data_IF_179726856864
#
_entry.id   IF_179726856864
#
_cell.length_a   1.000
_cell.length_b   1.000
_cell.length_c   1.000
_cell.angle_alpha   90.00
_cell.angle_beta   90.00
_cell.angle_gamma   90.00
#
_symmetry.space_group_name_H-M   'P 1'
#
loop_
_entity.id
_entity.type
_entity.pdbx_description
1 polymer ?
#
# COMPACT_ATOMS: atom_id res chain seq x y z
N UNK A 1 -9.74 4.25 -1.21
CA UNK A 1 -9.58 5.79 -1.20
C UNK A 1 -8.71 5.82 -2.22
N UNK A 2 -8.29 6.86 -3.06
CA UNK A 2 -7.42 7.31 -4.51
C UNK A 2 -6.61 8.54 -3.55
N UNK A 3 -5.24 7.86 -3.68
CA UNK A 3 -4.28 9.03 -4.22
C UNK A 3 -4.44 10.13 -4.89
N UNK A 4 -4.47 11.34 -5.10
CA UNK A 4 -3.97 12.26 -6.55
C UNK A 4 -2.90 12.33 -6.47
N UNK A 5 -2.94 12.96 -8.03
CA UNK A 5 -1.10 13.03 -8.05
C UNK A 5 -0.87 14.52 -7.58
N UNK A 6 0.72 14.82 -6.58
CA UNK A 6 0.60 16.13 -6.16
C UNK A 6 1.12 17.38 -7.20
N UNK A 7 1.70 16.62 -8.44
CA UNK A 7 1.88 17.80 -9.57
C UNK A 7 0.65 18.48 -10.36
N UNK A 8 0.00 16.98 -10.66
CA UNK A 8 -1.91 17.55 -11.36
C UNK A 8 -2.77 18.03 -10.82
N UNK A 9 -2.79 17.19 -9.63
CA UNK A 9 -4.00 16.86 -8.84
C UNK A 9 -5.09 17.07 -9.56
N UNK A 10 -4.93 16.37 -10.42
CA UNK A 10 -6.54 16.06 -11.36
C UNK A 10 -6.40 14.47 -11.73
N UNK A 11 -5.06 13.99 -11.84
CA UNK A 11 -5.11 12.32 -11.93
C UNK A 11 -5.12 11.73 -10.17
N UNK A 12 -5.31 10.71 -10.71
CA UNK A 12 -5.15 9.57 -9.45
C UNK A 12 -3.52 9.07 -9.63
N UNK A 13 -2.79 9.24 -8.62
CA UNK A 13 -1.33 8.65 -8.58
C UNK A 13 -1.58 7.41 -8.41
N UNK A 14 -0.24 6.67 -9.71
CA UNK A 14 0.20 5.25 -9.35
C UNK A 14 1.41 5.15 -9.18
N UNK A 15 2.20 6.05 -8.71
CA UNK A 15 3.87 6.10 -8.40
C UNK A 15 4.08 6.82 -6.98
N UNK A 16 4.98 6.82 -6.22
CA UNK A 16 5.05 6.99 -4.68
C UNK A 16 6.76 7.03 -5.35
N UNK A 17 7.14 8.36 -5.60
CA UNK A 17 8.33 8.82 -5.81
C UNK A 17 8.99 8.50 -4.41
N UNK A 18 9.93 8.26 -3.66
CA UNK A 18 10.65 7.93 -2.15
C UNK A 18 11.49 9.55 -2.21
N UNK A 19 12.01 9.53 -2.92
CA UNK A 19 13.29 10.92 -3.00
C UNK A 19 12.60 12.16 -2.79
N UNK A 20 11.20 12.40 -3.82
CA UNK A 20 10.38 13.91 -3.15
C UNK A 20 9.42 13.45 -2.64
N UNK A 21 9.09 12.49 -1.76
CA UNK A 21 8.40 11.99 -1.09
C UNK A 21 6.63 12.53 -1.48
N UNK A 22 6.74 12.07 -2.69
CA UNK A 22 6.08 12.54 -3.72
C UNK A 22 4.46 11.79 -4.38
N UNK A 23 3.74 11.24 -4.15
CA UNK A 23 2.47 10.70 -4.97
C UNK A 23 1.61 10.98 -6.87
N UNK A 24 2.75 10.81 -7.82
CA UNK A 24 2.58 11.36 -9.24
C UNK A 24 1.98 10.06 -9.97
N UNK A 25 0.72 10.66 -10.98
CA UNK A 25 0.34 9.86 -11.73
C UNK A 25 1.44 9.33 -12.98
N UNK A 26 1.25 8.49 -13.51
CA UNK A 26 2.20 8.00 -14.96
C UNK A 26 2.92 9.13 -15.58
N UNK A 27 2.00 10.04 -15.95
CA UNK A 27 2.35 11.22 -16.44
C UNK A 27 3.02 11.88 -16.15
N UNK A 28 3.04 12.50 -15.03
CA UNK A 28 3.86 13.42 -13.96
C UNK A 28 4.77 12.63 -13.94
N UNK A 29 4.45 10.98 -13.16
CA UNK A 29 5.94 10.30 -12.91
C UNK A 29 7.36 11.02 -14.06
N UNK A 30 7.25 10.33 -15.36
CA UNK A 30 8.06 10.56 -16.74
C UNK A 30 8.38 12.28 -16.64
N UNK A 31 7.79 12.38 -16.66
CA UNK A 31 8.15 14.50 -17.04
C UNK A 31 8.77 14.47 -15.79
N UNK A 32 8.69 14.36 -14.34
CA UNK A 32 9.79 14.63 -13.46
C UNK A 32 10.96 13.56 -13.17
N UNK A 33 11.19 12.44 -13.75
CA UNK A 33 11.93 11.44 -13.67
C UNK A 33 12.73 11.48 -15.05
N UNK A 34 12.74 11.92 -16.43
CA UNK A 34 12.86 12.63 -17.48
C UNK A 34 13.72 13.90 -17.68
N UNK A 35 13.36 14.41 -16.93
CA UNK A 35 13.38 15.57 -16.79
C UNK A 35 15.56 15.62 -16.58
N UNK A 36 15.82 14.73 -15.77
CA UNK A 36 17.21 14.76 -15.14
C UNK A 36 17.27 13.29 -15.34
N UNK A 37 19.03 12.96 -15.85
CA UNK A 37 19.76 11.88 -15.35
C UNK A 37 19.73 11.44 -13.66
N UNK A 38 19.48 12.44 -12.40
CA UNK A 38 19.36 12.25 -11.35
C UNK A 38 18.52 11.73 -11.08
N UNK A 39 17.62 12.28 -11.25
CA UNK A 39 15.64 12.15 -10.73
C UNK A 39 15.33 10.41 -11.16
N UNK A 40 15.90 10.23 -12.44
CA UNK A 40 15.95 8.78 -13.23
C UNK A 40 16.11 8.00 -12.51
N UNK A 41 16.56 7.97 -11.22
CA UNK A 41 17.32 7.23 -10.23
C UNK A 41 16.60 6.92 -8.89
N UNK A 42 15.58 7.91 -8.49
CA UNK A 42 14.87 7.97 -7.29
C UNK A 42 14.04 6.36 -7.35
N UNK A 43 13.89 6.20 -6.18
CA UNK A 43 13.20 5.13 -6.07
C UNK A 43 11.81 5.00 -6.02
N UNK A 44 11.08 4.89 -7.57
CA UNK A 44 9.68 4.72 -7.62
C UNK A 44 9.08 3.55 -7.36
N UNK A 45 7.91 3.95 -5.96
CA UNK A 45 7.06 2.73 -5.83
C UNK A 45 5.88 2.68 -6.97
N UNK A 46 5.72 1.63 -7.75
CA UNK A 46 4.32 1.56 -8.04
C UNK A 46 3.07 1.40 -6.94
N UNK A 47 2.06 2.02 -6.71
CA UNK A 47 1.02 2.12 -6.45
C UNK A 47 0.53 0.98 -7.64
N UNK A 48 0.47 -0.28 -7.23
CA UNK A 48 -0.16 -0.97 -7.99
C UNK A 48 -1.74 -0.88 -7.62
N UNK A 49 -2.79 -0.78 -8.77
CA UNK A 49 -4.04 -0.68 -8.14
C UNK A 49 -4.44 -2.06 -8.25
N UNK A 50 -4.25 -2.62 -6.88
CA UNK A 50 -4.74 -4.15 -6.69
C UNK A 50 -6.08 -3.90 -7.47
N UNK A 51 -6.68 -5.20 -8.27
CA UNK A 51 -8.27 -5.50 -8.75
C UNK A 51 -8.83 -4.64 -7.60
N UNK A 52 -9.85 -3.79 -8.51
CA UNK A 52 -10.85 -3.65 -6.96
C UNK A 52 -11.82 -3.89 -5.98
N UNK A 53 -11.19 -5.25 -5.67
CA UNK A 53 -11.76 -6.34 -4.71
C UNK A 53 -10.62 -6.80 -3.36
N UNK A 54 -11.04 -5.45 -2.54
CA UNK A 54 -10.12 -5.55 -1.19
C UNK A 54 -10.61 -7.51 -1.36
N UNK A 55 -9.72 -7.82 -0.30
CA UNK A 55 -9.69 -9.75 0.45
C UNK A 55 -11.40 -9.58 0.52
N UNK A 56 -11.75 -10.88 1.47
CA UNK A 56 -12.98 -10.99 2.11
C UNK A 56 -12.58 -11.00 3.27
N UNK A 57 -13.21 -11.06 4.21
CA UNK A 57 -13.33 -11.10 5.90
C UNK A 57 -12.89 -12.32 5.93
N UNK A 58 -11.87 -12.99 6.58
CA UNK A 58 -11.62 -14.56 6.74
C UNK A 58 -12.92 -15.58 7.97
N UNK A 59 -13.69 -14.17 8.55
CA UNK A 59 -15.22 -15.08 9.22
C UNK A 59 -16.21 -15.31 9.17
N UNK A 60 -16.80 -13.72 8.26
CA UNK A 60 -18.01 -14.17 7.47
C UNK A 60 -18.31 -14.52 6.22
N UNK A 61 -17.07 -14.44 5.31
CA UNK A 61 -16.24 -14.01 3.97
C UNK A 61 -17.26 -13.51 2.56
N UNK A 62 -18.53 -12.97 3.04
CA UNK A 62 -19.59 -11.89 2.70
C UNK A 62 -19.00 -10.53 2.09
N UNK A 63 -18.57 -10.23 3.35
CA UNK A 63 -17.75 -8.20 3.38
C UNK A 63 -16.46 -8.46 3.19
N UNK A 64 -16.06 -7.36 2.85
CA UNK A 64 -14.89 -6.75 2.19
C UNK A 64 -14.04 -6.67 3.79
N UNK A 65 -12.74 -6.72 3.79
CA UNK A 65 -11.93 -7.01 5.07
C UNK A 65 -10.98 -5.60 5.16
N UNK A 66 -10.86 -5.20 6.29
CA UNK A 66 -10.47 -3.75 5.75
C UNK A 66 -9.40 -3.85 6.89
N UNK A 67 -9.19 -4.82 8.09
CA UNK A 67 -8.29 -4.71 8.87
C UNK A 67 -7.85 -6.05 9.43
N UNK A 68 -6.12 -5.85 9.02
CA UNK A 68 -5.27 -7.13 9.51
C UNK A 68 -4.99 -7.20 11.06
N UNK A 69 -4.91 -8.62 11.62
CA UNK A 69 -4.55 -8.81 12.79
C UNK A 69 -3.28 -9.74 12.59
N UNK A 70 -2.14 -9.20 13.08
CA UNK A 70 -0.75 -9.82 12.65
C UNK A 70 -1.27 -10.83 13.05
N UNK A 71 -1.17 -10.86 14.91
CA UNK A 71 -0.89 -11.90 16.07
C UNK A 71 -1.81 -13.27 15.34
N UNK A 72 -2.78 -13.10 14.91
CA UNK A 72 -4.32 -13.93 14.46
C UNK A 72 -3.83 -13.88 12.59
N UNK A 73 -3.10 -13.58 12.25
CA UNK A 73 -2.87 -13.86 10.70
C UNK A 73 -4.06 -13.46 9.75
N UNK A 74 -4.68 -12.91 10.08
CA UNK A 74 -6.38 -12.90 9.94
C UNK A 74 -6.92 -11.29 9.20
N UNK A 75 -7.51 -11.33 8.27
CA UNK A 75 -8.50 -10.66 7.30
C UNK A 75 -9.86 -10.24 8.21
N UNK A 76 -10.62 -9.25 8.69
CA UNK A 76 -11.87 -8.52 9.05
C UNK A 76 -11.94 -7.56 8.31
N UNK A 77 -13.63 -8.16 8.24
CA UNK A 77 -14.37 -6.41 8.37
C UNK A 77 -14.61 -5.74 9.31
N UNK A 78 -15.40 -4.86 9.66
CA UNK A 78 -15.62 -4.00 11.04
C UNK A 78 -16.39 -4.69 11.86
N UNK A 79 -17.50 -5.52 11.21
CA UNK A 79 -18.02 -6.03 12.35
C UNK A 79 -18.25 -7.80 12.93
N UNK A 80 -17.19 -7.95 12.14
CA UNK A 80 -15.98 -9.09 12.84
C UNK A 80 -14.97 -9.12 13.90
N UNK A 81 -14.32 -7.57 13.54
CA UNK A 81 -13.11 -7.06 14.15
C UNK A 81 -13.34 -6.60 15.66
N UNK A 82 -14.77 -6.06 15.97
CA UNK A 82 -14.91 -5.86 17.11
C UNK A 82 -15.68 -6.73 18.25
N UNK A 83 -15.96 -7.85 17.48
CA UNK A 83 -16.17 -9.14 18.51
C UNK A 83 -14.40 -9.48 19.11
N UNK A 84 -13.94 -9.77 18.11
CA UNK A 84 -12.48 -10.47 18.50
C UNK A 84 -11.46 -9.42 19.56
N UNK A 85 -11.46 -8.22 18.93
CA UNK A 85 -11.05 -6.88 19.69
C UNK A 85 -11.40 -6.64 20.61
N UNK A 86 -12.40 -6.71 21.13
CA UNK A 86 -12.87 -5.91 22.33
C UNK A 86 -12.57 -5.82 23.34
N UNK A 87 -12.05 -4.84 24.00
CA UNK A 87 -11.72 -4.38 25.38
C UNK A 87 -11.98 -4.90 26.66
N UNK A 88 -11.01 -6.21 27.24
CA UNK A 88 -11.23 -7.15 27.76
C UNK A 88 -11.00 -8.16 27.13
N UNK A 89 -11.22 -8.78 26.18
CA UNK A 89 -10.26 -9.96 25.02
C UNK A 89 -9.61 -10.27 25.27
N UNK A 90 -8.77 -11.45 25.30
CA UNK A 90 -7.22 -12.00 25.18
C UNK A 90 -6.55 -11.20 23.57
N UNK A 91 -7.41 -11.18 22.44
CA UNK A 91 -7.21 -10.44 21.12
C UNK A 91 -7.03 -9.13 21.50
N UNK A 92 -7.75 -8.22 22.34
CA UNK A 92 -7.28 -6.63 22.68
C UNK A 92 -6.46 -6.00 22.37
N UNK A 93 -5.40 -6.46 22.05
CA UNK A 93 -3.50 -5.77 21.98
C UNK A 93 -3.27 -6.26 21.02
N UNK A 94 -3.97 -7.00 19.64
CA UNK A 94 -3.53 -7.20 18.89
C UNK A 94 -2.51 -6.06 18.07
N UNK A 95 -1.78 -6.07 17.34
CA UNK A 95 -1.29 -5.09 16.41
C UNK A 95 -2.46 -5.08 14.95
N UNK A 96 -3.17 -4.27 14.81
CA UNK A 96 -4.59 -4.26 13.66
C UNK A 96 -3.73 -3.00 12.69
N UNK A 97 -3.45 -3.57 11.85
CA UNK A 97 -3.49 -2.41 10.27
C UNK A 97 -4.72 -2.52 9.21
N UNK A 98 -4.74 -1.14 8.92
CA UNK A 98 -5.34 -1.45 7.73
C UNK A 98 -4.85 -1.86 6.79
N UNK A 99 -6.17 -3.18 5.88
CA UNK A 99 -5.46 -3.37 5.03
C UNK A 99 -6.15 -2.63 3.94
N UNK A 100 -5.63 -1.68 3.58
CA UNK A 100 -5.86 -0.78 2.63
C UNK A 100 -5.75 -0.54 1.64
N UNK A 101 -4.57 -2.00 0.88
CA UNK A 101 -4.20 -2.30 -0.51
C UNK A 101 -2.90 -1.61 -0.66
N UNK A 102 -2.73 -0.44 -0.12
CA UNK A 102 -1.34 0.18 -0.20
C UNK A 102 -0.24 -0.23 -0.04
N UNK A 103 0.11 -0.51 -0.83
CA UNK A 103 1.52 -1.31 -0.80
C UNK A 103 2.41 -0.36 -0.96
N UNK A 104 3.42 0.52 0.14
CA UNK A 104 4.72 0.90 -0.53
C UNK A 104 5.87 -0.14 -0.57
N UNK A 105 6.02 -0.58 -1.73
CA UNK A 105 6.92 -1.54 -1.67
C UNK A 105 8.66 -1.28 -1.37
N UNK A 106 8.79 -1.05 -0.17
CA UNK A 106 9.86 -1.41 0.16
C UNK A 106 11.19 -1.92 -0.62
N UNK A 107 11.50 -1.86 -1.87
CA UNK A 107 12.84 -2.20 -2.49
C UNK A 107 14.28 -2.41 -1.46
N UNK A 108 14.54 -3.84 -1.01
CA UNK A 108 15.16 -4.59 -0.69
C UNK A 108 16.52 -4.17 -1.62
N UNK A 109 17.40 -3.30 -1.00
CA UNK A 109 18.48 -3.35 -2.14
C UNK A 109 19.64 -4.21 -1.60
N UNK A 110 20.21 -5.13 -2.18
CA UNK A 110 21.73 -5.65 -2.33
C UNK A 110 21.48 -7.04 -3.68
N UNK A 111 22.28 -6.44 -4.84
CA UNK A 111 23.68 -6.93 -5.26
C UNK A 111 24.07 -8.50 -5.17
N UNK A 112 24.40 -8.89 -6.37
CA UNK A 112 25.63 -8.67 -7.02
C UNK A 112 25.79 -9.54 -8.10
N UNK A 113 26.43 -9.52 -9.06
CA UNK A 113 27.36 -10.61 -10.05
C UNK A 113 27.00 -10.59 -11.71
N UNK A 114 27.34 -9.56 -12.21
CA UNK A 114 28.09 -9.44 -13.48
C UNK A 114 28.55 -10.77 -14.15
N UNK A 115 27.97 -10.54 -15.47
CA UNK A 115 28.00 -11.37 -16.74
C UNK A 115 29.41 -11.42 -17.45
N UNK A 116 30.52 -12.21 -17.14
CA UNK A 116 31.21 -12.32 -18.14
C UNK A 116 31.10 -14.11 -18.95
#
# INVERSE_FOLDING_TARGET
MKIQCDVCEKASATVICCADEAALCAKCDIEVHAANKLASKHQRLLLQCFSNKLPSCDICQEKTAFIFCVEDRALFCRDCDEPVHSAGSLSANHQRFLATGIRVALSSSCSQGHSD
#
